data_IF_361339703795
#
_entry.id   IF_361339703795
#
_cell.length_a   1.000
_cell.length_b   1.000
_cell.length_c   1.000
_cell.angle_alpha   90.00
_cell.angle_beta   90.00
_cell.angle_gamma   90.00
#
_symmetry.space_group_name_H-M   'P 1'
#
loop_
_entity.id
_entity.type
_entity.pdbx_description
1 polymer ?
#
# COMPACT_ATOMS: atom_id res chain seq x y z
N UNK A 1 -20.29 6.99 -4.27
CA UNK A 1 -21.14 6.99 -5.64
C UNK A 1 -22.63 7.46 -4.87
N UNK A 2 -23.43 7.67 -5.69
CA UNK A 2 -24.80 7.95 -5.03
C UNK A 2 -25.51 6.71 -4.24
N UNK A 3 -25.24 5.27 -4.01
CA UNK A 3 -25.09 4.26 -2.77
C UNK A 3 -23.83 3.58 -2.84
N UNK A 4 -22.67 4.49 -2.82
CA UNK A 4 -21.31 3.95 -2.07
C UNK A 4 -21.08 4.15 -0.94
N UNK A 5 -20.92 3.05 -0.35
CA UNK A 5 -20.37 2.98 0.94
C UNK A 5 -19.31 3.84 1.52
N UNK A 6 -18.89 4.35 2.84
CA UNK A 6 -17.91 5.31 2.98
C UNK A 6 -16.65 4.74 2.27
N UNK A 7 -15.66 5.48 1.52
CA UNK A 7 -14.56 4.68 1.26
C UNK A 7 -13.98 4.33 2.33
N UNK A 8 -12.68 3.89 2.33
CA UNK A 8 -11.40 3.41 3.29
C UNK A 8 -11.24 4.85 3.89
N UNK A 9 -11.16 5.18 5.31
CA UNK A 9 -10.30 6.44 5.90
C UNK A 9 -9.18 6.43 6.55
N UNK A 10 -8.47 6.32 6.42
CA UNK A 10 -6.78 6.42 7.07
C UNK A 10 -6.65 6.83 8.31
N UNK A 11 -7.01 8.14 8.74
CA UNK A 11 -7.03 9.01 9.79
C UNK A 11 -8.03 8.13 10.99
N UNK A 12 -9.24 8.06 10.56
CA UNK A 12 -10.33 7.55 11.43
C UNK A 12 -10.00 5.86 11.90
N UNK A 13 -9.68 5.13 10.77
CA UNK A 13 -8.63 3.90 11.41
C UNK A 13 -7.87 3.92 12.04
N UNK A 14 -6.91 5.06 12.07
CA UNK A 14 -5.40 4.93 13.12
C UNK A 14 -6.29 5.26 14.26
N UNK A 15 -7.39 6.06 14.26
CA UNK A 15 -7.57 6.97 15.42
C UNK A 15 -8.38 5.82 16.47
N UNK A 16 -9.08 4.98 15.66
CA UNK A 16 -9.61 3.88 16.40
C UNK A 16 -8.52 2.62 16.65
N UNK A 17 -7.58 2.34 16.24
CA UNK A 17 -6.36 1.62 16.65
C UNK A 17 -6.00 2.56 17.73
N UNK A 18 -5.58 3.57 17.89
CA UNK A 18 -4.94 3.60 19.18
C UNK A 18 -5.81 3.65 20.01
N UNK A 19 -7.46 3.77 19.87
CA UNK A 19 -8.53 4.01 21.19
C UNK A 19 -8.39 2.40 21.63
N UNK A 20 -8.08 1.67 20.91
CA UNK A 20 -8.65 0.02 20.95
C UNK A 20 -7.03 -0.26 21.64
N UNK A 21 -6.09 0.28 21.39
CA UNK A 21 -4.48 0.24 22.30
C UNK A 21 -4.90 0.77 24.21
N UNK A 22 -5.44 1.76 24.05
CA UNK A 22 -5.79 2.44 25.12
C UNK A 22 -6.73 1.97 26.06
N UNK A 23 -7.70 1.50 25.38
CA UNK A 23 -8.92 1.23 26.32
C UNK A 23 -8.45 -0.37 26.95
N UNK A 24 -8.19 -0.56 28.23
CA UNK A 24 -8.11 -1.22 28.92
C UNK A 24 -9.21 -2.85 29.28
N UNK A 25 -10.20 -2.15 29.05
CA UNK A 25 -11.52 -2.90 29.02
C UNK A 25 -11.91 -3.88 27.32
N UNK A 26 -10.76 -3.85 26.52
CA UNK A 26 -10.82 -4.57 25.28
C UNK A 26 -9.87 -5.41 25.52
N UNK A 27 -9.80 -6.94 25.22
CA UNK A 27 -8.75 -7.51 25.59
C UNK A 27 -8.44 -8.23 24.51
N UNK A 28 -9.06 -8.01 23.10
CA UNK A 28 -8.52 -8.19 21.94
C UNK A 28 -9.21 -7.65 20.57
N UNK A 29 -9.40 -7.75 19.45
CA UNK A 29 -9.65 -7.47 18.43
C UNK A 29 -10.09 -8.64 16.85
N UNK A 30 -11.20 -8.11 16.76
CA UNK A 30 -11.41 -9.14 14.96
C UNK A 30 -11.17 -7.87 14.06
N UNK A 31 -10.24 -7.89 13.33
CA UNK A 31 -10.11 -7.09 12.35
C UNK A 31 -10.28 -7.95 10.80
N UNK A 32 -11.52 -7.01 10.51
CA UNK A 32 -12.10 -7.93 8.71
C UNK A 32 -11.69 -6.95 7.96
N UNK A 33 -10.75 -7.98 6.95
CA UNK A 33 -10.31 -7.07 6.08
C UNK A 33 -10.84 -7.33 4.36
N UNK A 34 -11.51 -6.40 4.03
CA UNK A 34 -11.51 -6.64 2.82
C UNK A 34 -11.10 -5.26 1.57
N UNK A 35 -9.72 -5.39 0.77
CA UNK A 35 -8.95 -4.97 -0.03
C UNK A 35 -8.22 -5.80 -0.83
N UNK A 36 -8.24 -4.60 -1.87
CA UNK A 36 -7.20 -5.04 -2.83
C UNK A 36 -5.80 -4.61 -2.68
N UNK A 37 -5.65 -3.69 -1.55
CA UNK A 37 -4.14 -3.18 -0.81
C UNK A 37 -4.29 -2.21 -1.22
N UNK A 38 -3.06 -1.06 -0.87
CA UNK A 38 -2.58 0.48 -0.93
C UNK A 38 -1.40 0.03 -0.92
N UNK A 39 -1.25 1.92 -0.38
CA UNK A 39 0.49 2.29 -0.15
C UNK A 39 1.24 1.32 0.34
N UNK A 40 2.64 1.33 0.20
CA UNK A 40 3.11 0.41 1.10
C UNK A 40 3.16 1.16 2.67
N UNK A 41 3.66 2.96 2.29
CA UNK A 41 3.24 3.58 4.13
C UNK A 41 2.00 3.73 4.12
N UNK A 42 0.82 3.68 4.25
CA UNK A 42 -0.31 3.51 5.39
C UNK A 42 -0.50 2.19 5.57
N UNK A 43 -0.02 0.90 4.79
CA UNK A 43 -0.02 -0.41 5.31
C UNK A 43 1.19 -0.31 6.26
N UNK A 44 2.43 0.26 6.44
CA UNK A 44 3.44 0.00 7.51
C UNK A 44 2.46 0.60 8.70
N UNK A 45 2.15 2.00 8.80
CA UNK A 45 1.55 2.78 9.72
C UNK A 45 0.83 1.47 10.39
N UNK A 46 -0.41 1.25 9.78
CA UNK A 46 -1.04 0.31 10.69
C UNK A 46 -0.32 -0.92 10.54
N UNK A 47 0.43 -1.61 9.86
CA UNK A 47 1.12 -2.94 10.99
C UNK A 47 2.03 -2.51 11.76
N UNK A 48 2.48 -1.04 12.26
CA UNK A 48 3.00 -0.98 13.42
C UNK A 48 1.89 -0.71 14.31
N UNK A 49 0.90 0.29 14.10
CA UNK A 49 -0.13 0.18 14.95
C UNK A 49 -0.59 -1.52 15.66
N UNK A 50 -0.67 -2.39 14.54
CA UNK A 50 -1.17 -3.63 15.22
C UNK A 50 -0.46 -3.75 16.08
N UNK A 51 0.97 -4.17 16.17
CA UNK A 51 2.17 -4.35 16.71
C UNK A 51 1.85 -4.17 17.86
N UNK A 52 2.03 -2.28 18.09
CA UNK A 52 1.92 -1.68 19.40
C UNK A 52 0.56 -2.29 20.25
N UNK A 53 -0.30 -2.27 19.67
CA UNK A 53 -1.80 -3.07 20.37
C UNK A 53 -1.07 -4.69 20.84
N UNK A 54 -0.05 -5.28 20.27
CA UNK A 54 -0.43 -6.81 20.58
C UNK A 54 1.37 -6.27 21.73
N UNK A 55 1.71 -5.44 21.91
CA UNK A 55 2.47 -5.45 22.97
C UNK A 55 1.57 -5.11 24.59
N UNK A 56 0.52 -4.67 24.27
CA UNK A 56 -0.24 -4.76 25.54
C UNK A 56 -0.92 -5.42 25.82
N UNK A 57 -0.79 -6.79 25.07
CA UNK A 57 -1.05 -8.11 25.35
C UNK A 57 -2.61 -8.32 25.21
N UNK A 58 -3.24 -7.83 24.09
CA UNK A 58 -4.61 -7.79 23.55
C UNK A 58 -4.25 -8.36 22.33
N UNK A 59 -5.45 -9.60 22.01
CA UNK A 59 -5.68 -10.64 20.97
C UNK A 59 -5.95 -9.71 19.73
N UNK A 60 -5.01 -9.99 18.61
CA UNK A 60 -5.29 -9.32 16.87
C UNK A 60 -6.18 -10.50 16.30
N UNK A 61 -6.97 -11.69 16.06
CA UNK A 61 -7.29 -12.29 15.06
C UNK A 61 -7.70 -11.30 13.55
N UNK A 62 -7.74 -11.82 12.35
CA UNK A 62 -7.89 -11.38 11.23
C UNK A 62 -9.04 -12.43 10.62
N UNK A 63 -10.00 -11.21 10.00
CA UNK A 63 -10.98 -12.01 9.23
C UNK A 63 -10.53 -11.61 7.76
N UNK A 64 -10.40 -12.42 6.84
CA UNK A 64 -10.53 -11.73 5.20
C UNK A 64 -11.14 -12.41 4.78
N UNK A 65 -12.21 -11.48 4.49
CA UNK A 65 -13.24 -11.47 3.44
C UNK A 65 -13.33 -11.83 2.24
N UNK A 66 -13.81 -11.31 1.16
CA UNK A 66 -13.73 -11.74 -0.15
C UNK A 66 -12.30 -11.39 -0.71
N UNK A 67 -11.44 -9.84 -0.58
CA UNK A 67 -10.18 -9.71 -0.69
C UNK A 67 -9.11 -9.31 0.29
N UNK A 68 -7.88 -9.94 0.77
CA UNK A 68 -7.16 -9.06 1.23
C UNK A 68 -5.98 -9.66 0.84
N UNK A 69 -5.31 -8.51 -0.39
CA UNK A 69 -4.14 -8.72 -0.96
C UNK A 69 -3.15 -7.78 -0.70
N UNK A 70 -2.25 -8.16 -1.59
CA UNK A 70 -0.76 -6.77 -1.00
C UNK A 70 -0.67 -6.41 0.04
N UNK A 71 -1.06 -4.85 0.36
CA UNK A 71 -1.00 -3.98 1.58
C UNK A 71 -2.03 -4.82 2.60
N UNK A 72 -3.17 -5.46 1.82
CA UNK A 72 -4.17 -5.88 2.64
C UNK A 72 -3.16 -7.41 3.76
N UNK A 73 -2.77 -7.96 3.49
CA UNK A 73 -2.19 -9.03 3.41
C UNK A 73 -0.95 -8.65 4.51
N UNK A 74 -0.30 -7.46 4.33
CA UNK A 74 0.95 -6.98 5.06
C UNK A 74 0.38 -6.15 6.52
N UNK A 75 -1.13 -5.88 5.98
CA UNK A 75 -1.42 -5.46 7.44
C UNK A 75 -1.95 -6.53 8.07
N UNK A 76 -2.17 -8.35 7.78
CA UNK A 76 -2.59 -8.89 8.81
C UNK A 76 -1.72 -9.87 8.77
N UNK A 77 -0.26 -9.16 8.57
CA UNK A 77 0.70 -10.63 9.07
C UNK A 77 1.11 -10.42 10.44
N UNK A 78 0.89 -9.70 11.02
CA UNK A 78 0.92 -9.59 12.81
C UNK A 78 0.27 -9.78 13.40
N UNK A 79 -1.29 -10.37 13.29
CA UNK A 79 -2.13 -10.73 13.56
C UNK A 79 -1.31 -12.16 14.52
N UNK A 80 -2.67 -12.40 15.68
CA UNK A 80 -1.82 -13.89 16.19
C UNK A 80 -2.68 -15.09 15.36
N UNK A 81 -3.27 -14.69 14.66
CA UNK A 81 -4.46 -15.60 13.89
C UNK A 81 -4.88 -15.05 12.88
N UNK A 82 -5.21 -15.78 11.04
CA UNK A 82 -5.37 -15.02 10.34
C UNK A 82 -6.17 -16.14 9.78
N UNK A 83 -7.98 -15.65 9.11
CA UNK A 83 -8.57 -16.56 8.86
C UNK A 83 -8.75 -16.29 7.69
N UNK A 84 -9.09 -16.90 6.40
CA UNK A 84 -9.51 -16.63 4.96
C UNK A 84 -10.70 -17.48 5.06
N UNK A 85 -11.57 -17.03 4.07
CA UNK A 85 -12.55 -18.41 3.35
C UNK A 85 -11.97 -19.22 2.02
N UNK A 86 -12.24 -20.08 1.17
CA UNK A 86 -11.93 -20.72 0.52
C UNK A 86 -12.01 -19.91 -0.77
N UNK A 87 -12.42 -19.09 -0.54
CA UNK A 87 -12.79 -18.20 -2.24
C UNK A 87 -12.59 -16.57 -2.04
N UNK A 88 -11.89 -16.49 -0.68
CA UNK A 88 -11.11 -15.12 -0.19
C UNK A 88 -9.56 -15.46 -1.36
N UNK A 89 -9.58 -14.10 -1.56
CA UNK A 89 -8.61 -13.82 -3.01
C UNK A 89 -7.32 -13.13 -2.09
N UNK A 90 -5.88 -13.88 -1.89
CA UNK A 90 -4.99 -13.17 -1.40
C UNK A 90 -4.05 -13.13 -1.73
N UNK A 91 -2.54 -12.87 -1.22
CA UNK A 91 -1.24 -12.86 -1.67
C UNK A 91 -1.16 -11.53 -2.31
N UNK A 92 -0.48 -11.57 -3.68
CA UNK A 92 -0.41 -9.94 -4.17
C UNK A 92 1.06 -9.68 -3.48
N UNK A 93 1.69 -10.86 -3.12
CA UNK A 93 2.85 -10.09 -2.23
C UNK A 93 4.19 -9.84 -3.21
N UNK A 94 4.15 -8.32 -3.01
CA UNK A 94 4.84 -7.55 -4.06
C UNK A 94 4.72 -6.01 -4.01
N UNK A 95 5.93 -5.24 -4.19
CA UNK A 95 5.89 -3.67 -4.54
C UNK A 95 5.96 -3.62 -6.02
N UNK A 96 4.94 -1.98 -6.74
CA UNK A 96 5.35 -1.87 -7.69
C UNK A 96 5.30 -0.52 -8.06
N UNK A 97 5.78 0.20 -8.69
CA UNK A 97 5.69 1.37 -9.26
C UNK A 97 5.35 1.04 -11.07
N UNK A 98 4.55 1.96 -11.12
CA UNK A 98 4.42 2.41 -12.40
C UNK A 98 4.34 4.18 -13.12
N UNK A 99 4.69 3.87 -14.59
CA UNK A 99 4.79 5.00 -15.17
C UNK A 99 4.43 4.99 -16.49
N UNK A 100 3.92 5.79 -17.47
CA UNK A 100 3.44 5.54 -18.39
C UNK A 100 4.21 6.75 -19.70
N UNK A 101 4.97 6.33 -20.47
CA UNK A 101 4.92 7.22 -21.72
C UNK A 101 4.48 6.92 -22.77
N UNK A 102 4.73 8.21 -23.13
CA UNK A 102 3.21 9.01 -24.01
C UNK A 102 4.39 9.71 -25.13
N UNK A 103 5.41 9.61 -24.98
CA UNK A 103 6.83 10.28 -25.92
C UNK A 103 6.73 9.70 -27.49
N UNK A 104 6.15 8.22 -27.78
CA UNK A 104 5.85 8.21 -29.29
C UNK A 104 4.40 8.86 -29.62
N UNK A 105 3.22 8.93 -28.85
CA UNK A 105 2.01 9.32 -29.12
C UNK A 105 2.50 10.90 -29.38
N UNK A 106 3.48 11.78 -28.61
CA UNK A 106 3.58 12.82 -28.97
C UNK A 106 4.13 13.12 -30.38
N UNK A 107 5.24 12.31 -30.55
CA UNK A 107 6.10 12.21 -31.81
C UNK A 107 4.85 11.95 -33.31
N UNK A 108 3.80 11.30 -33.20
CA UNK A 108 2.90 11.08 -34.12
C UNK A 108 2.24 12.47 -34.05
N UNK A 109 1.55 12.94 -33.20
CA UNK A 109 1.17 14.38 -33.02
C UNK A 109 1.75 15.48 -33.31
N UNK A 110 2.77 15.47 -33.62
CA UNK A 110 3.40 16.92 -33.80
C UNK A 110 3.88 17.36 -32.53
N UNK A 111 3.53 17.05 -30.85
CA UNK A 111 3.64 18.26 -29.66
C UNK A 111 5.04 17.55 -29.30
N UNK A 112 5.88 18.92 -28.80
CA UNK A 112 7.41 18.99 -28.63
C UNK A 112 7.31 19.22 -27.32
N UNK A 113 7.81 18.37 -26.10
CA UNK A 113 8.09 18.94 -25.08
C UNK A 113 9.70 19.22 -24.86
N UNK A 114 9.28 20.51 -24.80
CA UNK A 114 11.18 20.77 -23.84
C UNK A 114 11.63 20.92 -22.58
N UNK A 115 12.45 20.06 -21.88
CA UNK A 115 12.37 20.03 -20.50
C UNK A 115 13.98 20.49 -20.48
N UNK A 116 13.50 21.40 -19.37
CA UNK A 116 15.15 22.42 -18.88
C UNK A 116 15.26 21.82 -17.31
N UNK A 117 16.22 20.90 -17.02
CA UNK A 117 15.98 20.72 -15.34
C UNK A 117 17.63 20.69 -14.65
N UNK A 118 17.80 21.28 -13.90
CA UNK A 118 18.73 21.17 -12.62
C UNK A 118 19.22 19.68 -12.58
N UNK A 119 19.35 18.85 -12.78
CA UNK A 119 19.93 17.65 -12.78
C UNK A 119 19.53 16.52 -13.19
N UNK A 120 20.33 15.44 -13.21
CA UNK A 120 20.00 14.60 -14.71
C UNK A 120 18.40 13.78 -14.50
N UNK A 121 18.46 13.32 -12.92
CA UNK A 121 17.34 12.53 -12.77
C UNK A 121 15.85 13.15 -12.44
N UNK A 122 16.02 14.85 -12.32
CA UNK A 122 14.71 15.63 -11.92
C UNK A 122 13.83 15.28 -12.70
N UNK A 123 13.37 14.57 -13.69
CA UNK A 123 12.17 14.49 -14.46
C UNK A 123 12.32 13.19 -14.89
N UNK A 124 12.90 11.95 -13.90
CA UNK A 124 12.39 10.52 -13.88
C UNK A 124 11.12 10.13 -13.49
N UNK A 125 10.57 9.56 -14.11
CA UNK A 125 9.13 8.94 -14.52
C UNK A 125 8.62 9.81 -15.14
N UNK A 126 9.42 10.54 -15.57
CA UNK A 126 8.63 11.36 -16.65
C UNK A 126 8.01 10.60 -18.19
N UNK A 127 6.52 10.92 -18.38
CA UNK A 127 5.61 10.31 -19.30
C UNK A 127 6.12 10.89 -20.72
N UNK A 128 7.23 12.01 -21.07
CA UNK A 128 7.32 12.14 -22.41
C UNK A 128 8.66 12.10 -22.81
N UNK A 129 9.21 10.90 -21.64
CA UNK A 129 10.77 10.36 -22.86
C UNK A 129 10.42 9.02 -21.99
N UNK A 130 11.40 8.15 -23.01
CA UNK A 130 12.14 6.51 -22.47
C UNK A 130 12.32 6.88 -21.01
N UNK A 131 11.94 6.01 -20.25
CA UNK A 131 13.08 6.28 -19.24
C UNK A 131 14.56 4.82 -19.32
N UNK A 132 15.61 5.59 -19.00
CA UNK A 132 16.73 5.09 -19.02
C UNK A 132 17.09 3.93 -18.42
N UNK A 133 18.08 2.97 -18.65
CA UNK A 133 18.30 1.76 -17.48
C UNK A 133 18.77 2.43 -16.26
N UNK A 134 19.68 3.25 -16.15
CA UNK A 134 19.84 4.27 -14.82
C UNK A 134 18.53 4.07 -14.12
N UNK A 135 18.02 5.03 -14.70
CA UNK A 135 16.49 5.73 -14.10
C UNK A 135 15.83 4.19 -13.37
N UNK A 136 15.85 3.30 -14.32
CA UNK A 136 14.74 1.80 -13.99
C UNK A 136 15.66 1.07 -12.77
N UNK A 137 17.20 1.27 -12.70
CA UNK A 137 17.98 0.67 -11.71
C UNK A 137 17.64 1.12 -10.38
N UNK A 138 17.80 2.63 -10.46
CA UNK A 138 17.36 3.64 -9.28
C UNK A 138 15.74 3.03 -8.74
N UNK A 139 14.97 2.96 -9.46
CA UNK A 139 13.55 2.94 -9.16
C UNK A 139 13.23 1.34 -8.22
N UNK A 140 14.20 0.31 -8.94
CA UNK A 140 13.84 -0.87 -9.13
C UNK A 140 14.77 -0.99 -7.19
N UNK A 141 15.48 -0.29 -6.94
CA UNK A 141 16.21 -0.12 -5.52
C UNK A 141 15.20 0.02 -4.73
N UNK A 142 14.31 1.06 -5.02
CA UNK A 142 13.18 1.54 -3.79
C UNK A 142 12.38 0.93 -3.78
N UNK A 143 11.91 -0.24 -5.00
CA UNK A 143 11.14 -1.48 -4.75
C UNK A 143 11.79 -2.35 -3.69
N UNK A 144 12.78 -2.90 -3.92
CA UNK A 144 13.71 -3.94 -3.29
C UNK A 144 13.78 -3.67 -2.05
N UNK A 145 14.24 -2.34 -1.63
CA UNK A 145 14.29 -1.91 -0.15
C UNK A 145 12.61 -1.97 0.67
N UNK A 146 11.44 -1.76 -0.32
CA UNK A 146 10.04 -1.56 0.45
C UNK A 146 9.49 -2.98 0.34
N UNK A 147 9.64 -4.02 -0.25
CA UNK A 147 9.72 -5.27 -0.31
C UNK A 147 9.99 -6.23 0.68
N UNK A 148 11.88 -5.63 0.98
CA UNK A 148 12.70 -6.39 1.86
C UNK A 148 12.28 -5.87 3.43
N UNK A 149 11.38 -4.61 3.61
CA UNK A 149 10.96 -4.44 4.77
C UNK A 149 10.72 -5.15 5.84
#
# INVERSE_FOLDING_TARGET
GLFGGEGYNHEAFLKQLDNVKKDDSIKGVLLTVNTPGGGTYPSDEIYEKIKEIKQKHKKIYVHMDSMAASGGYYISAPADKIYAGPQTMTGSIGVIMSSIDYSGLQKNLGIKQNVIKSGEHKDILSSSREMTSEERDILQSVLDDSFNR
#
